data_IF_000468278078
#
_entry.id   IF_000468278078
#
_cell.length_a   1.000
_cell.length_b   1.000
_cell.length_c   1.000
_cell.angle_alpha   90.00
_cell.angle_beta   90.00
_cell.angle_gamma   90.00
#
_symmetry.space_group_name_H-M   'P 1'
#
loop_
_entity.id
_entity.type
_entity.pdbx_description
1 polymer ?
#
# COMPACT_ATOMS: atom_id res chain seq x y z
N UNK A 1 -7.07 -5.84 -6.16
CA UNK A 1 -7.59 -5.05 -5.64
C UNK A 1 -7.89 -5.93 -4.03
N UNK A 2 -7.39 -5.27 -2.77
CA UNK A 2 -7.79 -5.44 -1.53
C UNK A 2 -9.02 -4.12 -1.01
N UNK A 3 -9.88 -4.57 -0.26
CA UNK A 3 -10.67 -3.31 0.46
C UNK A 3 -10.52 -4.12 1.94
N UNK A 4 -10.25 -3.13 2.92
CA UNK A 4 -10.53 -2.99 4.22
C UNK A 4 -12.32 -2.34 4.39
N UNK A 5 -13.01 -3.58 5.56
CA UNK A 5 -14.24 -3.16 6.00
C UNK A 5 -14.15 -3.24 7.36
N UNK A 6 -14.92 -2.72 7.85
CA UNK A 6 -15.43 -2.17 9.32
C UNK A 6 -16.78 -2.29 9.14
N UNK A 7 -17.61 -3.53 9.72
CA UNK A 7 -18.82 -4.32 9.32
C UNK A 7 -18.95 -4.38 7.98
N UNK A 8 -20.11 -3.71 7.45
CA UNK A 8 -20.38 -3.61 5.88
C UNK A 8 -20.11 -2.67 4.97
N UNK A 9 -19.38 -1.59 6.21
CA UNK A 9 -19.00 -0.72 5.74
C UNK A 9 -17.31 -0.50 4.90
N UNK A 10 -17.66 0.00 3.76
CA UNK A 10 -15.91 0.13 3.32
C UNK A 10 -15.24 1.07 3.22
N UNK A 11 -14.02 0.97 4.20
CA UNK A 11 -13.12 2.14 4.69
C UNK A 11 -11.96 2.08 4.06
N UNK A 12 -11.41 1.39 3.40
CA UNK A 12 -9.88 1.48 2.79
C UNK A 12 -9.92 0.61 1.67
N UNK A 13 -8.63 0.97 0.78
CA UNK A 13 -8.43 0.21 -0.22
C UNK A 13 -7.07 0.27 -0.62
N UNK A 14 -6.68 -0.90 -0.91
CA UNK A 14 -5.17 -0.92 -1.93
C UNK A 14 -5.34 -1.76 -3.50
N UNK A 15 -4.35 -1.55 -4.46
CA UNK A 15 -4.59 -1.79 -5.36
C UNK A 15 -2.83 -2.48 -5.82
N UNK A 16 -2.69 -3.97 -6.73
CA UNK A 16 -1.35 -4.32 -6.69
C UNK A 16 -1.34 -4.27 -8.31
N UNK A 17 -0.23 -3.66 -8.83
CA UNK A 17 -0.19 -3.55 -10.57
C UNK A 17 0.61 -4.22 -10.93
N UNK A 18 0.51 -5.24 -11.41
CA UNK A 18 1.83 -5.94 -11.99
C UNK A 18 2.72 -5.20 -13.32
N UNK A 19 3.63 -4.67 -13.58
CA UNK A 19 4.37 -4.21 -14.03
C UNK A 19 5.52 -5.11 -15.40
N UNK A 20 6.24 -5.65 -14.55
CA UNK A 20 7.25 -6.89 -15.18
C UNK A 20 6.97 -8.23 -14.37
N UNK A 21 8.15 -9.07 -14.68
CA UNK A 21 7.79 -10.36 -14.47
C UNK A 21 8.62 -10.12 -13.02
N UNK A 22 7.24 -10.27 -11.96
CA UNK A 22 8.20 -10.58 -10.01
C UNK A 22 8.09 -8.82 -9.38
N UNK A 23 7.71 -8.69 -10.78
CA UNK A 23 7.74 -6.27 -10.10
C UNK A 23 6.16 -5.76 -10.14
N UNK A 24 5.80 -5.75 -9.38
CA UNK A 24 4.67 -5.04 -8.59
C UNK A 24 4.76 -3.42 -8.28
N UNK A 25 3.09 -2.44 -8.67
CA UNK A 25 2.78 -1.50 -8.25
C UNK A 25 2.06 -1.31 -6.94
N UNK A 26 2.51 -1.08 -6.42
CA UNK A 26 1.25 -0.78 -4.77
C UNK A 26 0.76 0.86 -5.76
N UNK A 27 -0.76 0.47 -5.59
CA UNK A 27 -1.52 1.56 -6.25
C UNK A 27 -2.76 1.92 -5.83
N UNK A 28 -3.31 3.38 -5.76
CA UNK A 28 -4.45 4.00 -5.38
C UNK A 28 -4.81 3.13 -3.81
N UNK A 29 -3.59 3.43 -3.01
CA UNK A 29 -3.64 2.76 -1.51
C UNK A 29 -4.82 4.32 -0.35
N UNK A 30 -5.75 3.97 -0.08
CA UNK A 30 -6.55 4.99 0.44
C UNK A 30 -7.29 4.61 1.40
N UNK A 31 -7.53 5.57 3.27
CA UNK A 31 -8.21 5.30 4.16
C UNK A 31 -9.37 6.59 3.91
N UNK A 32 -10.63 5.91 4.20
CA UNK A 32 -11.51 6.88 4.46
C UNK A 32 -11.21 7.87 5.63
N UNK A 33 -11.20 9.17 5.55
CA UNK A 33 -10.78 10.08 6.84
C UNK A 33 -11.10 10.32 8.22
N UNK A 34 -12.69 9.44 8.28
CA UNK A 34 -13.19 9.14 9.79
C UNK A 34 -12.47 7.86 10.09
N UNK A 35 -11.89 7.08 9.71
CA UNK A 35 -11.44 6.02 10.35
C UNK A 35 -9.58 5.94 10.13
N UNK A 36 -9.08 7.09 9.73
CA UNK A 36 -7.74 7.16 10.22
C UNK A 36 -6.79 7.51 11.73
N UNK A 37 -5.74 6.92 11.69
CA UNK A 37 -4.94 6.53 12.79
C UNK A 37 -5.17 5.71 13.30
N UNK A 38 -5.99 4.46 13.19
CA UNK A 38 -6.61 2.76 13.52
C UNK A 38 -5.73 1.88 13.08
N UNK A 39 -4.73 2.37 12.26
CA UNK A 39 -3.78 1.00 11.67
C UNK A 39 -4.26 0.76 10.58
N UNK A 40 -5.04 0.78 10.06
CA UNK A 40 -6.12 0.63 8.60
C UNK A 40 -4.90 0.80 7.28
N UNK A 41 -3.87 1.61 7.23
CA UNK A 41 -3.37 1.66 6.30
C UNK A 41 -2.30 0.56 6.20
N UNK A 42 -1.76 0.19 7.62
CA UNK A 42 -0.41 -0.86 8.05
C UNK A 42 -1.23 -2.27 7.44
N UNK A 43 -2.62 -2.59 7.77
CA UNK A 43 -3.28 -3.65 7.61
C UNK A 43 -3.34 -3.95 5.88
N UNK A 44 -3.81 -3.17 5.27
CA UNK A 44 -4.17 -2.71 4.08
C UNK A 44 -2.41 -3.36 3.61
N UNK A 45 -1.86 -2.42 3.55
CA UNK A 45 -0.26 -2.27 3.10
C UNK A 45 0.62 -3.89 3.40
N UNK A 46 0.32 -4.35 4.50
CA UNK A 46 0.75 -5.49 4.68
C UNK A 46 0.05 -6.82 4.25
N UNK A 47 -1.32 -6.56 3.82
CA UNK A 47 -1.78 -7.85 3.28
C UNK A 47 -1.65 -7.87 1.41
N UNK A 48 -1.76 -6.08 1.03
CA UNK A 48 -1.08 -5.72 -0.48
C UNK A 48 1.10 -6.81 -0.57
N UNK A 49 1.65 -6.64 0.06
CA UNK A 49 2.73 -7.30 0.59
C UNK A 49 2.86 -8.45 0.45
N UNK A 50 2.31 -9.31 1.13
CA UNK A 50 1.69 -10.55 1.50
C UNK A 50 1.21 -10.83 -0.13
N UNK A 51 0.19 -10.74 -0.26
CA UNK A 51 -0.38 -10.70 -1.67
C UNK A 51 0.49 -10.99 -3.30
N UNK A 52 1.05 -10.14 -2.87
CA UNK A 52 2.30 -10.09 -3.80
C UNK A 52 3.45 -11.05 -4.08
N UNK A 53 4.03 -10.94 -2.47
CA UNK A 53 4.38 -12.60 -2.28
C UNK A 53 4.21 -13.75 -2.63
N UNK A 54 2.70 -14.18 -2.75
CA UNK A 54 2.08 -15.04 -3.02
C UNK A 54 2.03 -15.21 -4.74
N UNK A 55 1.89 -14.23 -5.19
CA UNK A 55 2.26 -14.16 -6.84
C UNK A 55 3.47 -13.80 -7.26
N UNK A 56 4.47 -14.37 -6.17
CA UNK A 56 5.74 -14.35 -6.73
C UNK A 56 6.57 -13.97 -7.32
N UNK A 57 6.66 -12.22 -6.18
CA UNK A 57 6.70 -10.63 -6.57
C UNK A 57 8.31 -10.39 -5.54
N UNK A 58 9.55 -10.28 -6.70
CA UNK A 58 10.69 -10.12 -5.95
C UNK A 58 10.83 -8.81 -6.03
N UNK A 59 10.04 -7.62 -6.43
CA UNK A 59 10.10 -6.04 -6.09
C UNK A 59 8.79 -5.77 -5.91
N UNK A 60 8.67 -4.30 -4.93
CA UNK A 60 7.54 -4.19 -4.80
C UNK A 60 8.54 -2.67 -5.22
N UNK A 61 7.32 -1.33 -5.52
CA UNK A 61 7.20 -0.05 -5.84
C UNK A 61 6.35 0.74 -5.50
N UNK A 62 6.13 1.67 -5.19
CA UNK A 62 5.15 2.77 -5.11
C UNK A 62 5.75 4.30 -5.16
N UNK A 63 4.50 5.22 -5.94
CA UNK A 63 4.78 6.72 -5.77
C UNK A 63 4.27 7.48 -4.61
N UNK A 64 4.76 8.21 -4.22
CA UNK A 64 3.77 8.94 -3.08
C UNK A 64 4.21 10.25 -3.40
N UNK A 65 3.31 11.47 -3.13
CA UNK A 65 3.28 12.76 -3.17
C UNK A 65 3.98 12.46 -1.29
N UNK A 66 5.23 13.61 -1.34
CA UNK A 66 6.13 13.51 -0.18
C UNK A 66 5.32 14.40 0.53
N UNK A 67 4.07 15.45 0.20
CA UNK A 67 3.95 16.18 1.22
C UNK A 67 2.69 15.31 2.09
N UNK A 68 2.70 13.96 2.04
CA UNK A 68 2.01 12.92 2.78
C UNK A 68 2.93 12.34 3.37
N UNK A 69 2.98 13.33 4.82
CA UNK A 69 4.32 12.88 5.78
C UNK A 69 3.47 11.62 6.29
N UNK A 70 2.23 11.39 6.99
CA UNK A 70 1.69 10.02 7.09
C UNK A 70 1.72 8.89 6.65
N UNK A 71 1.59 8.98 5.04
CA UNK A 71 1.83 7.97 4.37
C UNK A 71 3.00 7.51 3.83
N UNK A 72 4.10 8.46 4.08
CA UNK A 72 5.58 8.15 3.23
C UNK A 72 6.00 7.49 4.74
N UNK A 73 5.46 8.05 6.16
CA UNK A 73 5.93 7.41 7.09
C UNK A 73 5.64 6.02 7.12
N UNK A 74 4.21 5.95 6.75
CA UNK A 74 3.73 4.43 6.94
C UNK A 74 4.83 3.34 5.89
N UNK A 75 4.82 4.12 4.68
CA UNK A 75 6.23 3.31 3.87
C UNK A 75 7.07 2.75 4.32
N UNK A 76 7.99 4.01 4.72
CA UNK A 76 9.19 3.69 5.54
C UNK A 76 9.24 3.08 6.70
N UNK A 77 8.02 2.36 7.48
CA UNK A 77 7.80 1.69 8.41
C UNK A 77 7.53 0.30 8.36
N UNK A 78 7.68 -0.04 7.04
CA UNK A 78 7.28 -1.59 6.60
C UNK A 78 8.56 -1.61 5.87
N UNK A 79 9.63 -1.19 5.62
CA UNK A 79 10.87 -0.90 5.13
C UNK A 79 10.91 -0.61 3.32
N UNK A 80 9.86 0.44 3.07
CA UNK A 80 10.10 0.91 2.16
C UNK A 80 11.16 2.07 2.05
N UNK A 81 11.83 2.27 1.27
CA UNK A 81 12.99 3.15 0.99
C UNK A 81 12.58 4.27 -0.28
N UNK A 82 13.09 5.35 -0.31
CA UNK A 82 12.92 6.71 -1.07
C UNK A 82 13.95 5.50 -2.09
N UNK A 83 13.37 6.19 -3.42
CA UNK A 83 14.41 5.77 -5.16
C UNK A 83 14.93 7.02 -5.33
N UNK A 84 15.71 6.98 -6.41
CA UNK A 84 15.46 8.30 -7.13
C UNK A 84 14.42 8.27 -8.03
N UNK A 85 13.93 9.16 -8.98
CA UNK A 85 13.03 9.12 -9.85
C UNK A 85 13.55 8.92 -11.24
N UNK A 86 13.17 7.53 -11.87
CA UNK A 86 14.28 7.20 -13.64
C UNK A 86 13.94 8.25 -13.70
#
# INVERSE_FOLDING_TARGET
MLIARDGDDRVGCVALVAEDPGVFEISKMAVAPRVRGRGIGRLLLNAAIDHARACGATSLFLASNGRLADAVHLYESVGFVHVPPE
#
